data_IF_008371764524
#
_entry.id   IF_008371764524
#
_cell.length_a   1.000
_cell.length_b   1.000
_cell.length_c   1.000
_cell.angle_alpha   90.00
_cell.angle_beta   90.00
_cell.angle_gamma   90.00
#
_symmetry.space_group_name_H-M   'P 1'
#
loop_
_entity.id
_entity.type
_entity.pdbx_description
1 polymer ?
#
# COMPACT_ATOMS: atom_id res chain seq x y z
N UNK A 1 -7.06 39.97 0.63
CA UNK A 1 -6.98 38.56 1.38
C UNK A 1 -6.24 37.12 0.66
N UNK A 2 -5.03 36.88 0.91
CA UNK A 2 -4.24 35.78 -0.38
C UNK A 2 -4.74 34.71 0.37
N UNK A 3 -5.48 33.86 -0.02
CA UNK A 3 -6.03 32.47 0.47
C UNK A 3 -4.54 31.60 0.96
N UNK A 4 -4.44 31.24 2.28
CA UNK A 4 -3.61 30.45 2.90
C UNK A 4 -4.14 29.35 3.05
N UNK A 5 -4.13 28.89 1.62
CA UNK A 5 -3.90 27.17 1.34
C UNK A 5 -2.73 26.87 1.71
N UNK A 6 -2.70 26.04 2.55
CA UNK A 6 -1.32 25.36 2.88
C UNK A 6 -1.25 24.48 1.99
N UNK A 7 0.11 24.43 0.71
CA UNK A 7 0.17 23.60 0.04
C UNK A 7 0.70 22.35 0.72
N UNK A 8 0.06 21.51 0.33
CA UNK A 8 -0.26 20.00 1.12
C UNK A 8 -0.35 18.78 -0.01
N UNK A 9 0.97 18.29 0.03
CA UNK A 9 0.90 17.41 -1.24
C UNK A 9 0.28 16.13 -0.89
N UNK A 10 -0.85 15.89 -1.50
CA UNK A 10 -1.90 14.68 -1.76
C UNK A 10 -1.05 13.49 -1.73
N UNK A 11 -1.23 12.19 -0.91
CA UNK A 11 -0.22 11.12 -0.92
C UNK A 11 -1.38 10.02 -1.14
N UNK A 12 -1.77 9.22 -1.83
CA UNK A 12 -2.60 7.76 -2.25
C UNK A 12 -1.50 7.04 -0.43
N UNK A 13 -2.90 6.07 -0.30
CA UNK A 13 -2.33 4.95 0.80
C UNK A 13 -2.12 3.94 0.34
N UNK A 14 -0.83 3.14 -0.13
CA UNK A 14 -0.79 1.78 -0.46
C UNK A 14 -1.20 0.71 -0.48
N UNK A 15 -1.96 1.00 1.12
CA UNK A 15 -2.82 -0.12 1.69
C UNK A 15 -4.19 -0.24 0.87
N UNK A 16 -4.44 0.92 0.91
CA UNK A 16 -5.53 1.30 -0.54
C UNK A 16 -5.75 0.98 -1.83
N UNK A 17 -4.59 1.57 -2.38
CA UNK A 17 -3.96 0.81 -3.59
C UNK A 17 -3.87 -0.39 -3.34
N UNK A 18 -3.24 -1.14 -2.79
CA UNK A 18 -3.22 -2.47 -2.77
C UNK A 18 -4.48 -2.80 -2.72
N UNK A 19 -5.54 -2.62 -2.48
CA UNK A 19 -6.66 -3.23 -2.09
C UNK A 19 -7.36 -3.04 -3.37
N UNK A 20 -7.31 -2.11 -4.19
CA UNK A 20 -8.13 -1.59 -5.64
C UNK A 20 -7.58 -2.83 -6.63
N UNK A 21 -5.98 -2.83 -6.52
CA UNK A 21 -5.52 -3.99 -7.07
C UNK A 21 -5.74 -4.86 -7.04
N UNK A 22 -5.78 -6.04 -6.06
CA UNK A 22 -6.44 -7.42 -5.69
C UNK A 22 -7.56 -7.38 -5.94
N UNK A 23 -8.52 -6.17 -5.72
CA UNK A 23 -9.91 -6.39 -5.81
C UNK A 23 -10.01 -6.43 -7.88
N UNK A 24 -9.61 -6.08 -8.34
CA UNK A 24 -9.20 -6.32 -10.14
C UNK A 24 -8.50 -7.66 -10.30
N UNK A 25 -7.36 -8.12 -9.27
CA UNK A 25 -7.02 -9.07 -9.55
C UNK A 25 -8.24 -10.48 -9.22
N UNK A 26 -8.95 -10.59 -8.21
CA UNK A 26 -10.23 -11.40 -7.75
C UNK A 26 -11.06 -10.76 -9.43
N UNK A 27 -11.47 -9.69 -9.46
CA UNK A 27 -12.21 -9.92 -10.89
C UNK A 27 -12.38 -10.48 -11.78
N UNK A 28 -11.39 -10.64 -12.45
CA UNK A 28 -10.07 -11.52 -13.90
C UNK A 28 -10.27 -12.76 -13.23
N UNK A 29 -10.78 -13.18 -11.88
CA UNK A 29 -10.86 -15.00 -11.35
C UNK A 29 -9.17 -14.77 -10.92
N UNK A 30 -8.73 -14.13 -10.70
CA UNK A 30 -6.86 -14.94 -10.34
C UNK A 30 -6.95 -14.98 -8.34
N UNK A 31 -8.17 -14.54 -7.87
CA UNK A 31 -8.14 -14.63 -7.18
C UNK A 31 -7.52 -16.18 -5.94
N UNK A 32 -7.68 -17.09 -6.34
CA UNK A 32 -6.61 -18.47 -6.05
C UNK A 32 -5.41 -18.75 -6.54
N UNK A 33 -5.12 -18.02 -7.38
CA UNK A 33 -4.09 -18.16 -7.71
C UNK A 33 -2.54 -16.81 -7.03
N UNK A 34 -3.67 -15.79 -6.82
CA UNK A 34 -2.57 -15.00 -5.62
C UNK A 34 -2.23 -15.47 -4.39
N UNK A 35 -1.37 -15.94 -4.28
CA UNK A 35 -0.34 -16.75 -3.38
C UNK A 35 -0.07 -18.35 -3.56
N UNK A 36 -0.56 -18.60 -4.73
CA UNK A 36 0.38 -19.79 -5.55
C UNK A 36 1.46 -19.83 -5.66
N UNK A 37 2.55 -20.92 -5.55
CA UNK A 37 3.72 -21.08 -5.84
C UNK A 37 3.92 -21.06 -7.75
N UNK A 38 2.56 -20.57 -8.40
CA UNK A 38 3.04 -20.66 -10.09
C UNK A 38 3.28 -18.94 -10.52
N UNK A 39 3.93 -18.81 -11.29
CA UNK A 39 4.67 -17.94 -11.79
C UNK A 39 3.72 -16.88 -12.14
N UNK A 40 2.34 -16.62 -12.73
CA UNK A 40 1.90 -15.73 -12.36
C UNK A 40 1.01 -15.14 -11.73
N UNK A 41 0.75 -16.42 -10.33
CA UNK A 41 0.79 -16.16 -8.90
C UNK A 41 1.90 -14.91 -8.87
N UNK A 42 2.94 -15.36 -8.80
CA UNK A 42 4.32 -14.75 -8.04
C UNK A 42 4.68 -13.16 -9.50
N UNK A 43 4.19 -13.11 -10.41
CA UNK A 43 3.93 -12.28 -11.39
C UNK A 43 3.20 -11.11 -10.70
N UNK A 44 2.06 -11.54 -10.63
CA UNK A 44 0.93 -10.61 -10.01
C UNK A 44 0.96 -9.81 -8.61
N UNK A 45 2.07 -10.95 -7.56
CA UNK A 45 2.34 -10.52 -6.38
C UNK A 45 3.59 -9.14 -6.62
N UNK A 46 4.74 -9.51 -7.51
CA UNK A 46 5.39 -8.37 -7.90
C UNK A 46 5.26 -6.99 -8.52
N UNK A 47 3.82 -6.94 -9.08
CA UNK A 47 3.61 -5.46 -9.57
C UNK A 47 3.06 -4.92 -7.85
N UNK A 48 2.77 -5.19 -6.67
CA UNK A 48 2.53 -4.43 -5.24
C UNK A 48 3.72 -3.55 -5.09
N UNK A 49 5.53 -4.25 -5.37
CA UNK A 49 6.51 -3.71 -4.80
C UNK A 49 6.33 -2.05 -6.15
N UNK A 50 5.97 -1.61 -7.30
CA UNK A 50 5.85 -0.63 -7.67
C UNK A 50 5.89 0.63 -7.13
N UNK A 51 4.88 0.09 -6.13
CA UNK A 51 4.63 1.70 -4.74
C UNK A 51 5.86 1.92 -3.86
N UNK A 52 7.49 0.97 -4.08
CA UNK A 52 8.63 1.22 -3.72
C UNK A 52 9.27 2.05 -4.49
N UNK A 53 8.76 2.22 -5.80
CA UNK A 53 9.65 3.07 -6.61
C UNK A 53 9.73 4.68 -6.40
N UNK A 54 10.56 5.57 -7.06
CA UNK A 54 10.04 7.03 -7.48
C UNK A 54 9.18 6.68 -8.54
N UNK A 55 8.40 8.16 -8.34
CA UNK A 55 7.06 8.04 -9.55
C UNK A 55 7.59 8.49 -10.81
N UNK A 56 9.11 8.75 -11.13
CA UNK A 56 9.63 8.99 -12.60
C UNK A 56 9.83 6.91 -13.42
N UNK A 57 10.19 6.81 -12.36
CA UNK A 57 10.76 5.15 -12.47
C UNK A 57 9.72 3.83 -12.66
N UNK A 58 8.51 4.57 -12.47
CA UNK A 58 6.97 3.44 -12.27
C UNK A 58 7.02 2.92 -13.53
N UNK A 59 6.79 4.20 -14.57
CA UNK A 59 6.27 3.80 -15.74
C UNK A 59 7.72 2.82 -16.95
N UNK A 60 8.84 3.31 -16.99
CA UNK A 60 9.85 2.74 -17.44
C UNK A 60 10.18 1.33 -16.85
N UNK A 61 9.85 1.21 -15.75
CA UNK A 61 9.49 0.05 -14.63
C UNK A 61 8.79 -1.01 -15.21
N UNK A 62 7.31 -0.91 -15.58
CA UNK A 62 6.41 -1.83 -15.82
C UNK A 62 6.38 -1.89 -17.50
N UNK A 63 6.78 -0.82 -18.37
CA UNK A 63 7.02 -1.84 -19.25
C UNK A 63 8.35 -1.91 -20.00
N UNK A 64 8.80 -1.75 -19.79
CA UNK A 64 10.65 -2.59 -19.92
C UNK A 64 10.89 -3.87 -19.04
N UNK A 65 10.21 -3.95 -18.06
CA UNK A 65 10.65 -5.34 -17.18
C UNK A 65 9.17 -5.88 -17.29
N UNK A 66 7.96 -5.36 -16.51
CA UNK A 66 6.89 -6.18 -16.24
C UNK A 66 6.38 -6.43 -17.02
N UNK A 67 6.32 -5.90 -18.38
CA UNK A 67 5.50 -6.39 -19.91
C UNK A 67 6.38 -7.02 -20.71
N UNK A 68 7.57 -6.87 -20.44
CA UNK A 68 8.54 -8.12 -20.94
C UNK A 68 8.09 -9.27 -20.53
N UNK A 69 8.17 -9.96 -18.93
CA UNK A 69 7.99 -11.10 -18.25
C UNK A 69 6.84 -11.36 -17.97
N UNK A 70 5.45 -10.61 -18.28
CA UNK A 70 4.19 -10.61 -18.73
C UNK A 70 3.65 -12.25 -18.94
N UNK A 71 3.22 -13.02 -18.17
CA UNK A 71 2.83 -13.98 -18.61
C UNK A 71 1.45 -14.06 -19.76
N UNK A 72 1.43 -14.84 -21.04
CA UNK A 72 0.65 -14.97 -22.18
C UNK A 72 -0.68 -15.51 -21.39
N UNK A 73 -1.69 -14.56 -21.45
CA UNK A 73 -3.24 -14.56 -20.71
C UNK A 73 -3.98 -13.07 -21.14
N UNK A 74 -4.75 -13.93 -21.75
CA UNK A 74 -6.13 -12.47 -21.66
C UNK A 74 -6.31 -11.68 -20.89
N UNK A 75 -6.34 -12.44 -19.35
CA UNK A 75 -7.22 -11.61 -17.74
C UNK A 75 -6.27 -11.33 -17.94
N UNK A 76 -4.26 -11.88 -17.50
CA UNK A 76 -4.27 -10.70 -17.34
C UNK A 76 -3.21 -9.41 -17.99
N UNK A 77 -3.56 -9.56 -19.35
CA UNK A 77 -4.23 -8.58 -20.14
C UNK A 77 -4.93 -7.35 -20.04
N UNK A 78 -6.12 -7.42 -19.59
CA UNK A 78 -6.95 -6.94 -18.97
C UNK A 78 -6.42 -6.38 -17.73
N UNK A 79 -5.57 -6.96 -16.84
CA UNK A 79 -4.92 -6.44 -15.59
C UNK A 79 -4.10 -5.24 -15.98
N UNK A 80 -3.27 -5.46 -17.21
CA UNK A 80 -2.06 -4.57 -17.42
C UNK A 80 -2.89 -3.24 -17.49
N UNK A 81 -4.07 -3.45 -18.93
CA UNK A 81 -4.29 -2.02 -19.41
C UNK A 81 -5.49 -1.33 -18.28
N UNK A 82 -5.98 -2.22 -17.33
CA UNK A 82 -6.28 -1.47 -16.07
C UNK A 82 -5.53 -0.37 -15.74
N UNK A 83 -4.10 -1.05 -15.31
CA UNK A 83 -2.95 -0.64 -14.60
C UNK A 83 -2.89 0.72 -15.70
N UNK A 84 -2.52 0.35 -16.84
CA UNK A 84 -1.84 1.29 -17.62
C UNK A 84 -3.10 2.93 -17.47
N UNK A 85 -4.39 2.65 -17.46
CA UNK A 85 -5.42 3.45 -17.83
C UNK A 85 -5.47 4.01 -16.00
N UNK A 86 -5.55 3.62 -15.31
CA UNK A 86 -5.65 3.86 -13.78
C UNK A 86 -4.58 4.53 -12.99
N UNK A 87 -3.19 3.94 -13.45
CA UNK A 87 -2.10 3.84 -12.30
C UNK A 87 -0.30 4.58 -13.25
N UNK A 88 -0.26 3.99 -13.93
CA UNK A 88 0.84 3.88 -14.65
C UNK A 88 1.10 5.23 -15.37
N UNK A 89 0.40 5.23 -16.18
CA UNK A 89 0.90 6.59 -16.99
C UNK A 89 0.49 8.17 -16.37
N UNK A 90 1.31 9.17 -17.10
CA UNK A 90 0.93 10.48 -16.20
C UNK A 90 -0.26 10.75 -16.13
N UNK A 91 -1.21 10.87 -17.72
CA UNK A 91 -2.61 10.99 -17.67
C UNK A 91 -3.32 10.23 -16.85
N UNK A 92 -2.85 9.08 -16.21
CA UNK A 92 -3.88 7.81 -15.46
C UNK A 92 -5.22 8.06 -14.51
N UNK A 93 -5.82 8.19 -14.00
CA UNK A 93 -7.00 8.97 -13.31
C UNK A 93 -6.03 9.05 -11.52
N UNK A 94 -5.16 7.81 -11.73
CA UNK A 94 -4.07 7.95 -10.30
C UNK A 94 -2.80 8.01 -10.74
N UNK A 95 -2.12 9.07 -11.40
CA UNK A 95 -0.72 8.85 -11.56
C UNK A 95 0.35 8.71 -10.59
N UNK A 96 1.11 8.01 -11.14
CA UNK A 96 2.55 7.30 -9.89
C UNK A 96 2.33 8.66 -8.66
N UNK A 97 3.05 9.71 -9.25
CA UNK A 97 3.23 10.94 -8.66
C UNK A 97 2.23 10.79 -7.12
N UNK A 98 0.92 10.27 -7.31
CA UNK A 98 0.18 10.19 -5.98
C UNK A 98 0.27 9.14 -5.04
N UNK A 99 0.49 8.13 -5.51
CA UNK A 99 0.89 6.84 -4.81
C UNK A 99 2.18 6.06 -4.24
N UNK A 100 3.19 6.56 -5.56
CA UNK A 100 4.36 5.90 -5.64
C UNK A 100 5.58 6.68 -4.84
N UNK A 101 6.23 6.12 -4.37
CA UNK A 101 7.45 7.00 -3.36
C UNK A 101 8.38 5.93 -2.81
N UNK A 102 9.73 6.28 -3.14
CA UNK A 102 10.57 5.29 -2.56
C UNK A 102 10.96 5.62 -1.19
N UNK A 103 10.03 5.00 -0.21
CA UNK A 103 10.59 5.56 1.36
C UNK A 103 9.56 3.91 2.10
N UNK A 104 10.36 3.87 3.17
CA UNK A 104 9.59 2.81 4.38
C UNK A 104 8.66 3.00 4.97
N UNK A 105 8.39 4.90 4.68
CA UNK A 105 7.39 5.38 5.43
C UNK A 105 5.47 4.80 5.82
N UNK A 106 5.12 5.17 6.69
CA UNK A 106 4.39 4.69 6.98
C UNK A 106 2.86 5.94 6.48
N UNK A 107 2.92 7.14 6.10
CA UNK A 107 2.37 7.65 5.57
C UNK A 107 1.31 7.29 4.68
N UNK A 108 2.08 6.33 3.61
CA UNK A 108 1.25 5.56 2.86
C UNK A 108 0.23 4.35 3.24
N UNK A 109 0.03 4.52 4.74
CA UNK A 109 -0.74 3.17 5.22
C UNK A 109 -1.67 4.07 6.34
N UNK A 110 -3.03 4.48 5.55
CA UNK A 110 -4.14 5.34 6.40
C UNK A 110 -4.82 3.94 7.24
N UNK A 111 -4.27 3.05 7.59
CA UNK A 111 -4.97 2.28 8.26
C UNK A 111 -5.32 2.59 9.53
N UNK A 112 -4.52 3.69 10.31
CA UNK A 112 -4.56 4.19 11.51
C UNK A 112 -5.81 4.77 11.95
N UNK A 113 -5.79 5.69 11.03
CA UNK A 113 -7.40 6.66 10.95
C UNK A 113 -8.74 5.63 10.71
N UNK A 114 -9.09 4.48 10.09
CA UNK A 114 -9.73 3.68 9.50
C UNK A 114 -9.81 2.83 11.26
N UNK A 115 -8.49 2.49 11.78
CA UNK A 115 -8.54 1.54 12.66
C UNK A 115 -8.93 2.21 13.85
N UNK A 116 -8.72 3.41 14.14
CA UNK A 116 -9.27 4.62 14.73
C UNK A 116 -10.70 4.77 15.52
N UNK A 117 -11.07 4.96 13.86
CA UNK A 117 -12.29 5.22 13.85
C UNK A 117 -13.26 3.88 13.83
N UNK A 118 -12.67 2.36 13.96
CA UNK A 118 -13.82 1.16 13.99
C UNK A 118 -13.57 1.47 15.61
N UNK A 119 -12.42 1.90 15.93
CA UNK A 119 -12.62 1.14 17.10
C UNK A 119 -13.07 2.08 18.14
N UNK A 120 -12.96 3.12 17.87
CA UNK A 120 -13.97 4.47 18.64
C UNK A 120 -15.11 4.02 18.56
N UNK A 121 -15.82 3.68 17.50
CA UNK A 121 -17.52 3.31 16.93
C UNK A 121 -17.76 2.16 17.95
N UNK A 122 -16.64 1.00 17.98
CA UNK A 122 -17.24 -0.37 18.78
C UNK A 122 -17.25 -0.18 20.19
N UNK A 123 -16.79 1.05 20.75
CA UNK A 123 -17.22 1.35 22.22
C UNK A 123 -19.08 2.08 22.16
N UNK A 124 -19.38 2.65 21.36
CA UNK A 124 -20.59 3.34 21.58
C UNK A 124 -21.50 2.54 21.10
N UNK A 125 -22.52 1.71 21.67
CA UNK A 125 -23.40 0.84 21.51
C UNK A 125 -24.56 1.23 21.75
N UNK A 126 -24.68 2.93 22.21
CA UNK A 126 -26.51 3.42 22.77
C UNK A 126 -26.07 5.03 21.95
N UNK A 127 -27.29 5.26 21.31
CA UNK A 127 -27.50 6.51 20.63
C UNK A 127 -26.98 7.71 21.24
N UNK A 128 -27.33 7.73 22.58
CA UNK A 128 -27.10 8.61 23.95
C UNK A 128 -26.50 8.22 24.80
N UNK A 129 -25.26 7.65 24.64
CA UNK A 129 -24.36 7.47 26.31
C UNK A 129 -24.13 8.49 27.34
N UNK A 130 -24.75 8.26 28.43
CA UNK A 130 -24.18 9.05 29.58
C UNK A 130 -22.81 9.99 29.67
N UNK A 131 -22.47 10.87 29.71
CA UNK A 131 -21.33 11.48 30.08
C UNK A 131 -19.81 10.98 31.06
N UNK A 132 -20.65 10.55 31.80
CA UNK A 132 -19.72 9.61 32.45
C UNK A 132 -18.89 8.23 31.87
N UNK A 133 -19.93 7.53 31.15
CA UNK A 133 -19.47 6.07 30.43
C UNK A 133 -18.76 6.81 29.08
N UNK A 134 -18.86 8.03 28.50
CA UNK A 134 -17.98 8.30 27.70
C UNK A 134 -16.87 8.98 28.53
N UNK A 135 -16.59 9.07 29.50
CA UNK A 135 -15.47 9.64 30.42
C UNK A 135 -14.38 8.08 30.43
N UNK A 136 -15.17 7.18 30.82
CA UNK A 136 -14.61 6.03 31.30
C UNK A 136 -14.04 5.12 29.74
N UNK A 137 -15.13 5.27 29.06
CA UNK A 137 -14.76 4.76 27.52
C UNK A 137 -13.20 5.97 26.91
N UNK A 138 -13.37 7.10 27.09
CA UNK A 138 -11.74 7.98 26.57
C UNK A 138 -10.84 7.36 27.57
N UNK A 139 -10.96 7.32 28.68
CA UNK A 139 -9.72 6.65 29.58
C UNK A 139 -9.17 5.56 29.20
N UNK A 140 -10.09 4.69 28.70
CA UNK A 140 -9.71 3.02 28.28
C UNK A 140 -8.89 3.63 26.86
N UNK A 141 -9.88 3.92 25.87
CA UNK A 141 -9.31 4.43 24.35
C UNK A 141 -7.22 4.89 24.48
N UNK A 142 -7.64 6.07 25.82
CA UNK A 142 -6.08 6.65 25.87
C UNK A 142 -5.20 5.78 26.29
N UNK A 143 -5.53 4.86 27.88
CA UNK A 143 -4.43 3.55 27.87
C UNK A 143 -4.14 2.84 26.48
N UNK A 144 -5.29 2.21 25.92
CA UNK A 144 -5.00 1.27 24.77
C UNK A 144 -4.26 1.67 23.33
N UNK A 145 -4.27 3.52 23.53
CA UNK A 145 -3.85 4.01 21.94
C UNK A 145 -2.29 3.85 22.62
N UNK A 146 -2.15 4.30 23.44
CA UNK A 146 -0.56 4.74 24.38
C UNK A 146 0.46 2.94 24.37
N UNK A 147 -0.50 2.19 24.75
CA UNK A 147 -0.29 0.79 25.02
C UNK A 147 0.26 -0.02 23.13
N UNK A 148 -0.85 0.34 22.16
CA UNK A 148 -0.76 0.32 20.98
C UNK A 148 0.46 1.16 20.41
N UNK A 149 0.27 2.46 20.64
CA UNK A 149 1.84 2.97 20.30
C UNK A 149 3.44 2.52 20.03
N UNK A 150 3.43 2.25 22.03
CA UNK A 150 4.80 1.44 22.12
C UNK A 150 5.37 -0.04 21.25
N UNK A 151 3.99 -0.69 21.52
CA UNK A 151 4.15 -1.98 20.45
C UNK A 151 4.46 -2.10 19.35
N UNK A 152 4.15 -1.19 18.71
CA UNK A 152 4.03 -1.42 17.01
C UNK A 152 5.29 -0.20 16.90
N UNK A 153 5.87 0.39 17.28
CA UNK A 153 7.13 0.83 17.74
C UNK A 153 8.12 -0.41 16.83
N UNK A 154 8.06 -1.17 18.24
CA UNK A 154 8.84 -2.37 18.46
C UNK A 154 8.89 -3.16 16.98
N UNK A 155 7.34 -3.77 17.11
CA UNK A 155 6.89 -4.31 15.78
C UNK A 155 7.09 -4.23 14.32
N UNK A 156 7.21 -3.20 14.41
CA UNK A 156 7.58 -2.86 12.48
C UNK A 156 8.85 -2.57 12.48
N UNK A 157 9.74 -2.24 13.42
CA UNK A 157 11.18 -2.07 13.35
C UNK A 157 11.79 -2.98 12.15
N UNK A 158 11.70 -4.29 12.09
CA UNK A 158 11.99 -5.31 11.24
C UNK A 158 11.98 -4.76 10.23
N UNK A 159 10.28 -4.59 9.86
CA UNK A 159 9.63 -4.32 8.28
C UNK A 159 10.57 -3.11 7.83
N UNK A 160 10.76 -2.26 8.44
CA UNK A 160 11.21 -0.84 8.70
C UNK A 160 12.46 -1.25 7.54
N UNK A 161 13.26 -1.71 8.75
CA UNK A 161 15.11 -1.99 8.55
C UNK A 161 14.75 -3.13 7.42
N UNK A 162 13.91 -3.71 7.10
CA UNK A 162 14.05 -4.70 5.41
C UNK A 162 13.74 -3.79 4.46
N UNK A 163 12.90 -2.61 4.50
CA UNK A 163 12.48 -1.63 3.19
C UNK A 163 13.81 -0.67 3.11
N UNK A 164 14.42 -0.08 4.08
CA UNK A 164 15.20 0.88 4.09
C UNK A 164 16.88 0.02 3.37
N UNK A 165 17.41 -1.25 4.01
CA UNK A 165 18.10 -1.95 3.74
C UNK A 165 18.42 -2.19 1.77
N UNK A 166 16.74 -2.85 1.36
CA UNK A 166 16.83 -3.10 -0.19
C UNK A 166 16.45 -1.65 -0.66
N UNK A 167 16.28 -0.72 -0.13
CA UNK A 167 16.48 0.65 -0.97
C UNK A 167 17.82 0.96 -0.83
N UNK A 168 18.79 0.67 -0.40
CA UNK A 168 20.21 1.18 -0.12
C UNK A 168 20.83 0.06 -0.63
N UNK A 169 20.66 -0.64 -0.83
CA UNK A 169 21.23 -2.07 -2.11
C UNK A 169 20.86 -1.15 -3.84
N UNK A 170 19.34 -0.86 -3.75
CA UNK A 170 19.30 -0.76 -5.14
C UNK A 170 19.99 0.50 -5.27
N UNK A 171 19.99 1.61 -4.26
CA UNK A 171 20.13 3.46 -4.08
C UNK A 171 22.20 3.06 -4.75
N UNK A 172 23.07 1.82 -4.10
CA UNK A 172 24.10 1.00 -4.54
C UNK A 172 24.51 0.88 -5.46
N UNK A 173 23.28 0.57 -6.72
CA UNK A 173 23.11 -0.25 -7.87
C UNK A 173 24.15 -1.81 -7.40
N UNK A 174 23.51 -2.66 -5.96
CA UNK A 174 23.58 -4.08 -6.05
C UNK A 174 23.16 -4.85 -5.91
N UNK A 175 21.63 -4.11 -6.70
CA UNK A 175 20.26 -5.18 -7.18
C UNK A 175 19.86 -4.11 -8.20
N UNK A 176 19.21 -4.64 -9.04
CA UNK A 176 18.75 -4.15 -10.77
C UNK A 176 17.39 -3.30 -9.97
N UNK A 177 16.87 -2.63 -10.62
CA UNK A 177 15.17 -2.00 -10.34
C UNK A 177 14.58 -3.38 -10.54
N UNK A 178 14.52 -4.65 -11.24
CA UNK A 178 13.63 -5.72 -11.46
C UNK A 178 13.25 -6.17 -10.06
N UNK A 179 14.72 -6.82 -9.91
CA UNK A 179 14.98 -7.75 -8.72
C UNK A 179 15.18 -6.72 -7.26
N UNK A 180 15.15 -5.56 -7.17
CA UNK A 180 14.00 -4.50 -6.03
C UNK A 180 12.89 -4.55 -6.21
N UNK A 181 12.09 -4.59 -6.91
CA UNK A 181 10.88 -4.35 -7.16
C UNK A 181 10.19 -5.97 -6.51
N UNK A 182 10.55 -6.68 -6.96
CA UNK A 182 9.93 -8.50 -6.38
C UNK A 182 10.30 -8.36 -5.25
N UNK A 183 11.69 -7.93 -4.95
CA UNK A 183 12.45 -8.24 -3.51
C UNK A 183 11.33 -7.76 -2.45
N UNK A 184 10.58 -6.41 -2.91
CA UNK A 184 10.01 -5.52 -1.90
C UNK A 184 8.21 -5.69 -1.83
N UNK A 185 7.96 -6.64 -3.09
CA UNK A 185 6.66 -6.74 -3.27
C UNK A 185 5.65 -7.23 -2.47
N UNK A 186 6.23 -8.47 -1.08
CA UNK A 186 5.48 -9.02 -0.98
C UNK A 186 5.19 -8.31 0.67
N UNK A 187 6.02 -7.43 0.71
CA UNK A 187 5.13 -5.98 1.80
C UNK A 187 4.26 -4.87 1.69
N UNK A 188 4.09 -4.76 0.52
CA UNK A 188 2.73 -4.46 0.28
C UNK A 188 1.20 -5.43 -0.09
N UNK A 189 1.51 -6.09 -0.48
CA UNK A 189 0.44 -7.30 -0.58
C UNK A 189 -0.47 -7.15 0.65
N UNK A 190 -1.92 -7.16 0.07
CA UNK A 190 -3.09 -7.31 1.14
C UNK A 190 -3.20 -8.88 1.95
N UNK A 191 -2.89 -8.57 2.94
CA UNK A 191 -3.59 -9.99 4.00
C UNK A 191 -5.12 -10.32 4.53
N UNK A 192 -5.44 -10.85 3.47
CA UNK A 192 -6.87 -11.35 3.43
C UNK A 192 -7.94 -10.08 3.65
N UNK A 193 -8.65 -10.10 2.43
CA UNK A 193 -10.25 -9.22 3.03
C UNK A 193 -11.11 -10.28 3.09
#
# INVERSE_FOLDING_TARGET
MEDRVFKTEVFGCRFHLGQAWFRKIQNIGYASQFNSVDDVGKWLIHIFGLSFLNPEEVKDCFTDNFMADKPDNSAITEFCDYLIDNYITNNSIFPPKIWAKQSSDRIHKTNACESFHSDLNSNFYHQHPHIFKIIEILKLFQVNTYIKIRITEIKNMPKKNFINQKIKKYSTKQINQYDYVKAISFKNKPHKI
#
